data_IF_913174151975
#
_entry.id   IF_913174151975
#
_cell.length_a   1.000
_cell.length_b   1.000
_cell.length_c   1.000
_cell.angle_alpha   90.00
_cell.angle_beta   90.00
_cell.angle_gamma   90.00
#
_symmetry.space_group_name_H-M   'P 1'
#
loop_
_entity.id
_entity.type
_entity.pdbx_description
1 polymer ?
#
# COMPACT_ATOMS: atom_id res chain seq x y z
N UNK A 1 -16.45 -5.22 -8.09
CA UNK A 1 -16.46 -3.26 -8.41
C UNK A 1 -16.95 -3.15 -9.86
N UNK A 2 -17.05 -1.72 -9.74
CA UNK A 2 -17.63 -1.11 -11.23
C UNK A 2 -16.63 0.00 -11.07
N UNK A 3 -15.62 0.08 -12.67
CA UNK A 3 -15.34 1.09 -12.96
C UNK A 3 -14.57 1.33 -14.42
N UNK A 4 -13.76 1.92 -14.67
CA UNK A 4 -13.61 1.90 -16.32
C UNK A 4 -12.44 0.89 -16.84
N UNK A 5 -12.28 0.31 -17.49
CA UNK A 5 -11.39 -0.97 -17.99
C UNK A 5 -9.99 -0.26 -18.63
N UNK A 6 -8.88 -0.80 -18.09
CA UNK A 6 -7.72 -0.43 -18.18
C UNK A 6 -7.62 -0.62 -19.65
N UNK A 7 -7.18 0.68 -20.71
CA UNK A 7 -6.66 0.98 -22.00
C UNK A 7 -5.89 1.64 -22.19
N UNK A 8 -4.73 0.92 -22.99
CA UNK A 8 -3.50 1.80 -23.00
C UNK A 8 -3.57 3.12 -24.04
N UNK A 9 -4.63 3.33 -24.46
CA UNK A 9 -5.11 4.06 -25.50
C UNK A 9 -5.92 5.69 -24.32
N UNK A 10 -5.92 5.16 -23.00
CA UNK A 10 -6.58 5.96 -22.03
C UNK A 10 -4.79 6.81 -21.04
N UNK A 11 -4.08 6.06 -21.20
CA UNK A 11 -2.60 5.95 -20.59
C UNK A 11 -2.17 7.66 -20.16
N UNK A 12 -2.73 8.34 -21.07
CA UNK A 12 -2.24 9.70 -20.73
C UNK A 12 -3.20 10.45 -20.31
N UNK A 13 -4.20 9.95 -19.86
CA UNK A 13 -5.30 10.42 -18.80
C UNK A 13 -4.96 10.54 -17.47
N UNK A 14 -4.11 9.39 -17.17
CA UNK A 14 -4.02 8.96 -15.68
C UNK A 14 -3.12 9.76 -15.24
N UNK A 15 -3.17 11.09 -14.49
CA UNK A 15 -2.82 12.15 -13.97
C UNK A 15 -3.27 12.57 -13.12
N UNK A 16 -2.68 13.80 -12.09
CA UNK A 16 -3.43 14.21 -10.96
C UNK A 16 -3.44 13.29 -10.03
N UNK A 17 -3.03 12.44 -9.77
CA UNK A 17 -2.87 11.28 -8.21
C UNK A 17 -2.11 11.46 -7.50
N UNK A 18 -2.18 11.40 -6.21
CA UNK A 18 -1.14 11.39 -5.10
C UNK A 18 -1.46 10.04 -4.23
N UNK A 19 -2.49 9.90 -4.58
CA UNK A 19 -2.68 8.56 -3.94
C UNK A 19 -2.54 7.32 -4.70
N UNK A 20 -2.75 6.01 -4.22
CA UNK A 20 -2.76 4.64 -5.10
C UNK A 20 -3.53 3.51 -4.18
N UNK A 21 -4.86 3.23 -4.61
CA UNK A 21 -5.68 2.43 -4.18
C UNK A 21 -5.37 1.29 -4.81
N UNK A 22 -4.81 0.21 -4.52
CA UNK A 22 -4.86 -1.13 -5.01
C UNK A 22 -6.09 -2.58 -4.41
N UNK A 23 -6.80 -2.92 -5.30
CA UNK A 23 -7.64 -3.98 -4.72
C UNK A 23 -7.85 -5.35 -5.56
N UNK A 24 -8.41 -6.14 -5.06
CA UNK A 24 -8.78 -7.61 -5.06
C UNK A 24 -7.37 -8.15 -6.37
N UNK A 25 -5.91 -8.63 -5.77
CA UNK A 25 -5.14 -9.28 -5.80
C UNK A 25 -4.07 -8.80 -7.05
N UNK A 26 -4.52 -7.52 -7.47
CA UNK A 26 -3.43 -6.70 -8.36
C UNK A 26 -2.23 -6.37 -7.71
N UNK A 27 -1.31 -7.04 -8.71
CA UNK A 27 0.27 -6.41 -8.11
C UNK A 27 -0.13 -4.99 -8.75
N UNK A 28 1.14 -4.12 -7.96
CA UNK A 28 1.21 -2.31 -8.19
C UNK A 28 2.61 -1.96 -7.67
N UNK A 29 3.03 -1.29 -8.98
CA UNK A 29 4.37 -1.00 -8.87
C UNK A 29 4.68 0.46 -8.59
N UNK A 30 5.05 1.22 -7.71
CA UNK A 30 5.02 2.66 -7.92
C UNK A 30 6.86 3.22 -7.75
N UNK A 31 7.03 4.05 -8.64
CA UNK A 31 8.01 4.84 -8.75
C UNK A 31 7.75 6.22 -8.57
N UNK A 32 8.56 7.59 -8.66
CA UNK A 32 8.46 8.89 -8.33
C UNK A 32 9.16 9.13 -9.86
N UNK A 33 8.30 9.41 -10.20
CA UNK A 33 8.64 10.55 -11.87
C UNK A 33 7.48 11.57 -12.70
N UNK A 34 7.31 11.72 -13.80
CA UNK A 34 6.12 11.54 -14.50
C UNK A 34 5.24 10.73 -14.33
N UNK A 35 4.12 11.31 -14.39
CA UNK A 35 2.71 10.37 -14.57
C UNK A 35 2.97 9.76 -15.73
N UNK A 36 3.08 8.24 -15.16
CA UNK A 36 2.80 7.38 -16.20
C UNK A 36 1.71 6.08 -15.50
N UNK A 37 1.19 5.33 -16.03
CA UNK A 37 0.54 4.13 -15.93
C UNK A 37 0.65 2.97 -16.79
N UNK A 38 0.97 2.18 -16.51
CA UNK A 38 1.14 0.51 -17.49
C UNK A 38 0.86 -0.86 -16.91
N UNK A 39 0.32 -1.74 -17.35
CA UNK A 39 -0.07 -2.74 -17.11
C UNK A 39 0.30 -4.02 -18.09
N UNK A 40 0.44 -4.97 -17.21
CA UNK A 40 0.53 -6.46 -17.85
C UNK A 40 -0.11 -7.41 -17.28
N UNK A 41 -0.06 -8.18 -18.04
CA UNK A 41 -0.99 -9.40 -17.59
C UNK A 41 -0.30 -10.71 -17.57
N UNK A 42 0.51 -11.09 -16.61
CA UNK A 42 1.01 -12.32 -16.56
C UNK A 42 0.62 -13.48 -16.97
N UNK A 43 -1.05 -13.74 -16.71
CA UNK A 43 -1.56 -14.89 -16.61
C UNK A 43 -2.45 -14.76 -17.90
N UNK A 44 -1.76 -14.06 -18.75
CA UNK A 44 -2.46 -13.55 -20.49
C UNK A 44 -4.20 -13.49 -20.54
N UNK A 45 -4.58 -12.78 -19.32
CA UNK A 45 -6.06 -12.63 -19.00
C UNK A 45 -6.24 -11.34 -19.26
N UNK A 46 -8.12 -11.33 -19.90
CA UNK A 46 -8.03 -10.08 -20.63
C UNK A 46 -7.98 -9.04 -19.65
N UNK A 47 -7.56 -7.75 -20.45
CA UNK A 47 -7.04 -6.75 -19.69
C UNK A 47 -8.22 -5.68 -19.47
N UNK A 48 -9.66 -6.00 -20.15
CA UNK A 48 -11.12 -5.84 -20.11
C UNK A 48 -11.84 -6.10 -18.55
N UNK A 49 -10.66 -7.17 -17.99
CA UNK A 49 -11.07 -7.35 -16.21
C UNK A 49 -9.90 -6.72 -15.00
N UNK A 50 -9.01 -5.88 -16.05
CA UNK A 50 -8.51 -5.41 -14.55
C UNK A 50 -9.35 -3.65 -14.91
N UNK A 51 -9.17 -3.25 -13.95
CA UNK A 51 -10.01 -1.64 -13.82
C UNK A 51 -8.81 -0.47 -13.06
N UNK A 52 -8.77 0.75 -13.64
CA UNK A 52 -7.75 1.60 -13.60
C UNK A 52 -8.50 3.01 -13.84
N UNK A 53 -8.56 3.76 -13.01
CA UNK A 53 -8.96 5.22 -13.00
C UNK A 53 -8.62 6.36 -11.84
N UNK A 54 -8.50 7.05 -12.50
CA UNK A 54 -8.18 8.15 -11.40
C UNK A 54 -9.83 8.97 -11.02
N UNK A 55 -10.12 8.70 -9.44
CA UNK A 55 -11.13 9.54 -8.78
C UNK A 55 -10.41 10.25 -7.62
N UNK A 56 -10.71 11.73 -8.05
CA UNK A 56 -10.37 12.62 -7.55
C UNK A 56 -8.74 13.13 -7.23
N UNK A 57 -8.14 12.29 -6.24
CA UNK A 57 -6.37 12.55 -6.09
C UNK A 57 -5.92 10.66 -6.08
N UNK A 58 -6.69 9.81 -6.16
CA UNK A 58 -6.16 8.35 -6.25
C UNK A 58 -6.65 8.04 -7.05
N UNK A 59 -5.69 7.05 -7.44
CA UNK A 59 -5.53 6.02 -8.66
C UNK A 59 -5.78 4.68 -8.93
N UNK A 60 -7.27 4.24 -8.58
CA UNK A 60 -8.00 2.73 -8.08
C UNK A 60 -7.44 2.39 -9.21
N UNK A 61 -6.81 0.86 -8.55
CA UNK A 61 -6.77 -0.37 -9.29
C UNK A 61 -7.21 -1.66 -8.95
N UNK A 62 -8.15 -2.07 -9.63
CA UNK A 62 -8.32 -3.12 -9.32
C UNK A 62 -9.26 -4.70 -10.25
N UNK A 63 -9.24 -5.51 -9.90
CA UNK A 63 -10.10 -6.70 -11.31
C UNK A 63 -11.73 -5.96 -10.91
N UNK A 64 -12.36 -6.29 -11.90
CA UNK A 64 -13.74 -6.55 -12.11
C UNK A 64 -13.79 -7.83 -11.46
N UNK A 65 -14.99 -7.77 -10.56
CA UNK A 65 -15.75 -8.50 -9.32
C UNK A 65 -16.70 -9.44 -10.81
N UNK A 66 -16.21 -10.57 -10.65
CA UNK A 66 -17.36 -11.80 -11.74
C UNK A 66 -18.25 -12.31 -10.53
N UNK A 67 -19.75 -12.03 -11.22
CA UNK A 67 -20.88 -12.57 -10.85
C UNK A 67 -21.05 -14.21 -10.74
N UNK A 68 -21.05 -15.23 -10.17
CA UNK A 68 -20.91 -16.43 -10.26
C UNK A 68 -19.94 -17.42 -10.98
N UNK A 69 -18.90 -17.79 -10.96
CA UNK A 69 -18.30 -18.83 -11.65
C UNK A 69 -16.84 -19.38 -10.99
N UNK A 70 -16.02 -20.46 -10.98
CA UNK A 70 -14.85 -21.12 -10.40
C UNK A 70 -13.79 -19.83 -10.68
N UNK A 71 -12.90 -19.45 -9.60
CA UNK A 71 -12.26 -18.41 -9.71
C UNK A 71 -10.72 -18.44 -11.14
N UNK A 72 -10.96 -17.72 -12.04
CA UNK A 72 -9.84 -17.38 -12.82
C UNK A 72 -8.28 -16.65 -12.33
N UNK A 73 -7.45 -18.04 -12.55
CA UNK A 73 -6.09 -17.22 -12.07
C UNK A 73 -5.46 -15.85 -12.36
N UNK A 74 -6.40 -15.22 -12.57
CA UNK A 74 -5.99 -13.86 -13.57
C UNK A 74 -5.36 -12.99 -12.64
N UNK A 75 -3.78 -12.21 -13.22
CA UNK A 75 -2.69 -11.74 -12.24
C UNK A 75 -2.61 -10.23 -13.58
N UNK A 76 -2.90 -9.31 -12.72
CA UNK A 76 -2.29 -8.34 -13.26
C UNK A 76 -1.50 -7.59 -12.78
N UNK A 77 -0.43 -7.28 -13.40
CA UNK A 77 0.58 -5.82 -12.95
C UNK A 77 0.64 -4.59 -13.56
N UNK A 78 0.26 -3.56 -12.30
CA UNK A 78 0.15 -2.41 -13.05
C UNK A 78 1.53 -1.54 -12.54
N UNK A 79 2.53 -0.99 -13.42
CA UNK A 79 3.05 -0.17 -12.60
C UNK A 79 3.11 1.65 -12.85
N UNK A 80 3.22 2.12 -11.89
CA UNK A 80 2.46 3.49 -11.55
C UNK A 80 3.83 4.26 -11.36
N UNK A 81 3.58 5.73 -12.12
CA UNK A 81 4.49 6.50 -11.82
C UNK A 81 3.76 7.87 -11.39
N UNK A 82 4.31 8.63 -10.74
CA UNK A 82 3.59 9.97 -10.30
C UNK A 82 5.19 11.17 -9.63
N UNK A 83 4.97 12.23 -9.69
CA UNK A 83 5.62 13.10 -9.33
C UNK A 83 6.16 12.85 -7.71
N UNK A 84 4.93 13.12 -7.18
CA UNK A 84 4.42 13.02 -5.58
C UNK A 84 3.55 11.56 -4.92
N UNK A 85 3.76 11.23 -4.01
CA UNK A 85 2.80 10.24 -3.32
C UNK A 85 2.47 10.88 -1.43
N UNK A 86 1.28 10.46 -1.69
CA UNK A 86 0.83 11.03 0.00
C UNK A 86 -0.08 9.95 0.76
N UNK A 87 -0.39 9.02 -0.05
CA UNK A 87 -0.90 7.83 0.43
C UNK A 87 -0.88 6.42 -0.68
N UNK A 88 -0.92 5.75 0.52
CA UNK A 88 -1.27 3.65 -0.27
C UNK A 88 -1.99 2.92 0.07
N UNK A 89 -3.48 2.73 -0.40
CA UNK A 89 -4.18 1.75 0.01
C UNK A 89 -3.74 0.39 -0.79
N UNK A 90 -3.95 -1.03 0.10
CA UNK A 90 -4.05 -1.82 -0.56
C UNK A 90 -4.78 -3.03 0.28
N UNK A 91 -5.74 -3.67 -0.34
CA UNK A 91 -6.63 -4.53 -0.10
C UNK A 91 -7.22 -5.76 -0.71
N UNK A 92 -7.55 -6.66 0.29
CA UNK A 92 -8.38 -7.96 -0.17
C UNK A 92 -7.14 -8.76 -0.87
N UNK A 93 -5.64 -9.17 -0.84
CA UNK A 93 -4.43 -9.76 -1.25
C UNK A 93 -3.94 -8.77 -2.40
N UNK A 94 -3.84 -7.87 -2.36
CA UNK A 94 -3.37 -6.78 -3.54
C UNK A 94 -2.39 -6.79 -2.85
N UNK A 95 -1.17 -6.01 -4.00
CA UNK A 95 0.36 -5.53 -3.29
C UNK A 95 0.69 -4.07 -3.73
N UNK A 96 1.37 -3.59 -3.27
CA UNK A 96 2.32 -2.41 -3.19
C UNK A 96 3.08 -2.50 -3.20
N UNK A 97 4.17 -2.41 -4.54
CA UNK A 97 6.07 -2.25 -4.01
C UNK A 97 6.42 -1.02 -4.41
N UNK A 98 7.23 -0.34 -3.37
CA UNK A 98 7.87 1.19 -4.01
C UNK A 98 9.05 1.00 -3.54
N UNK A 99 10.07 1.46 -3.84
CA UNK A 99 11.64 1.70 -4.10
C UNK A 99 12.38 3.21 -4.08
N UNK A 100 13.04 3.54 -3.55
CA UNK A 100 13.49 4.90 -3.53
C UNK A 100 12.95 6.34 -3.56
N UNK A 101 11.87 5.78 -2.96
CA UNK A 101 10.79 7.03 -2.73
C UNK A 101 11.47 8.26 -1.82
N UNK A 102 11.09 9.31 -1.77
CA UNK A 102 11.06 10.51 -1.51
C UNK A 102 9.57 10.91 -0.91
N UNK A 103 9.30 10.51 0.34
CA UNK A 103 7.89 11.34 0.50
C UNK A 103 8.15 12.09 1.76
N UNK A 104 6.77 13.15 1.89
CA UNK A 104 6.85 14.10 3.12
C UNK A 104 5.91 13.38 4.14
N UNK A 105 4.71 13.72 4.23
CA UNK A 105 4.07 13.24 5.10
C UNK A 105 2.94 12.06 4.01
N UNK A 106 3.52 10.82 4.58
CA UNK A 106 2.59 9.49 3.83
C UNK A 106 1.59 8.73 4.83
N UNK A 107 0.59 8.25 4.05
CA UNK A 107 -0.72 7.52 4.62
C UNK A 107 -0.54 5.84 4.27
N UNK A 108 -0.90 5.06 4.76
CA UNK A 108 -0.68 3.69 4.36
C UNK A 108 -1.65 2.83 5.10
N UNK A 109 -2.97 2.53 4.20
CA UNK A 109 -4.02 1.83 4.53
C UNK A 109 -3.86 0.60 3.90
N UNK A 110 -3.68 -0.88 5.04
CA UNK A 110 -3.61 -2.36 4.66
C UNK A 110 -4.69 -3.00 5.37
N UNK A 111 -5.22 -3.93 4.38
CA UNK A 111 -6.28 -4.93 4.91
C UNK A 111 -6.57 -6.36 4.21
N UNK A 112 -7.12 -7.16 4.85
CA UNK A 112 -7.90 -8.05 4.14
C UNK A 112 -6.49 -8.98 3.22
N UNK A 113 -5.45 -9.28 4.17
CA UNK A 113 -4.21 -10.44 3.61
C UNK A 113 -3.36 -9.35 2.41
N UNK A 114 -4.00 -7.88 2.35
CA UNK A 114 -2.59 -7.25 1.76
C UNK A 114 -1.15 -6.92 2.02
N UNK A 115 -0.38 -6.63 1.12
CA UNK A 115 0.74 -6.14 1.19
C UNK A 115 1.23 -5.05 0.47
N UNK A 116 1.83 -3.99 2.06
CA UNK A 116 2.58 -2.98 0.90
C UNK A 116 3.96 -3.10 1.42
N UNK A 117 5.08 -2.65 0.64
CA UNK A 117 6.55 -2.35 0.96
C UNK A 117 7.09 -1.22 -0.03
N UNK A 118 7.93 -0.82 1.18
CA UNK A 118 8.01 0.60 0.65
C UNK A 118 9.65 0.95 0.80
N UNK A 119 10.46 1.36 -0.04
CA UNK A 119 11.77 1.83 0.16
C UNK A 119 12.14 3.29 0.28
N UNK A 120 13.02 4.02 0.89
CA UNK A 120 13.56 5.09 0.81
C UNK A 120 13.71 6.15 1.96
N UNK A 121 12.70 7.18 1.73
CA UNK A 121 12.97 7.97 2.59
C UNK A 121 11.40 9.13 3.16
N UNK A 122 11.18 9.71 3.91
CA UNK A 122 10.18 9.89 4.47
C UNK A 122 9.79 11.04 5.97
N UNK A 123 9.37 12.31 6.01
CA UNK A 123 9.15 12.76 7.29
C UNK A 123 8.40 11.81 8.12
N UNK A 124 7.34 11.61 7.70
CA UNK A 124 5.95 11.06 8.85
C UNK A 124 5.44 10.24 7.76
N UNK A 125 5.38 9.10 8.47
CA UNK A 125 4.72 7.67 8.23
C UNK A 125 3.42 7.45 9.11
N UNK A 126 1.75 7.56 8.63
CA UNK A 126 0.79 7.36 9.61
C UNK A 126 0.96 5.94 8.56
N UNK A 127 0.43 4.41 9.74
CA UNK A 127 -0.04 3.35 8.96
C UNK A 127 -0.75 3.27 9.55
N UNK A 128 -1.83 2.28 9.07
CA UNK A 128 -3.40 1.22 9.57
C UNK A 128 -3.27 0.16 8.97
N UNK A 129 -3.03 -1.37 9.78
CA UNK A 129 -2.90 -2.43 9.26
C UNK A 129 -3.85 -3.15 10.32
N UNK A 130 -4.74 -3.82 9.50
CA UNK A 130 -6.06 -4.80 10.01
C UNK A 130 -5.88 -5.87 8.93
N UNK A 131 -6.75 -7.01 9.62
CA UNK A 131 -7.07 -8.71 8.87
C UNK A 131 -6.08 -9.62 8.42
N UNK A 132 -4.95 -9.51 8.92
CA UNK A 132 -3.96 -10.21 8.28
C UNK A 132 -3.16 -9.42 7.29
N UNK A 133 -3.33 -8.27 7.42
CA UNK A 133 -2.71 -7.02 6.36
C UNK A 133 -0.87 -7.50 7.08
N UNK A 134 0.10 -6.74 5.88
CA UNK A 134 1.71 -6.65 6.14
C UNK A 134 1.97 -5.78 5.37
N UNK A 135 2.23 -4.73 6.23
CA UNK A 135 3.24 -3.71 5.85
C UNK A 135 4.92 -3.78 6.29
N UNK A 136 6.02 -3.26 5.10
CA UNK A 136 6.90 -3.57 5.10
C UNK A 136 7.71 -2.18 4.63
N UNK A 137 7.94 -1.58 5.85
CA UNK A 137 8.79 0.08 5.47
C UNK A 137 9.66 0.20 6.07
N UNK A 138 10.67 -0.97 6.30
CA UNK A 138 11.65 -1.38 7.30
C UNK A 138 12.87 -0.55 6.92
N UNK A 139 12.77 -0.42 5.47
CA UNK A 139 13.96 0.35 4.69
C UNK A 139 13.29 1.76 3.99
N UNK A 140 12.18 1.97 4.65
CA UNK A 140 11.91 3.68 4.40
C UNK A 140 11.79 4.63 5.28
N UNK A 141 13.06 5.24 5.59
CA UNK A 141 13.55 6.06 6.26
C UNK A 141 13.04 7.04 7.04
N UNK A 142 12.15 7.14 7.43
CA UNK A 142 11.27 7.68 8.51
C UNK A 142 11.73 8.75 9.34
N UNK A 143 11.81 10.14 9.82
CA UNK A 143 11.77 11.10 10.93
C UNK A 143 11.27 10.70 12.30
N UNK A 144 9.96 10.32 11.09
CA UNK A 144 8.18 10.28 12.63
C UNK A 144 7.29 8.69 12.02
N UNK A 145 7.24 8.08 13.03
CA UNK A 145 6.10 6.53 12.73
C UNK A 145 5.11 6.50 13.68
N UNK A 146 3.79 6.22 12.78
CA UNK A 146 2.47 6.33 13.95
C UNK A 146 1.93 5.11 13.04
N UNK A 147 1.92 4.00 14.06
CA UNK A 147 1.03 2.52 13.35
C UNK A 147 0.40 2.12 14.25
N UNK A 148 -1.19 2.02 13.54
CA UNK A 148 -1.72 1.25 13.87
C UNK A 148 -2.32 -0.25 13.33
N UNK A 149 -2.11 -1.86 14.19
CA UNK A 149 -1.99 -2.48 13.89
C UNK A 149 -3.48 -3.60 14.77
N UNK A 150 -3.76 -4.50 14.05
CA UNK A 150 -5.17 -5.19 14.80
C UNK A 150 -5.36 -6.46 13.83
N UNK A 151 -6.15 -7.52 14.50
CA UNK A 151 -6.68 -8.27 13.74
C UNK A 151 -5.55 -9.19 13.20
N UNK A 152 -4.65 -9.21 13.90
CA UNK A 152 -3.49 -10.25 13.53
C UNK A 152 -2.75 -9.62 12.00
N UNK A 153 -2.37 -8.31 11.90
CA UNK A 153 -1.66 -7.67 11.14
C UNK A 153 0.24 -7.71 11.62
N UNK A 154 0.46 -7.55 10.68
CA UNK A 154 2.03 -7.19 11.03
C UNK A 154 2.62 -6.08 10.19
N UNK A 155 3.18 -4.85 11.07
CA UNK A 155 3.76 -3.86 10.61
C UNK A 155 5.58 -3.77 10.80
N UNK A 156 6.25 -3.21 9.93
CA UNK A 156 7.33 -2.71 10.23
C UNK A 156 7.63 -1.79 9.80
N UNK A 157 8.32 -0.24 10.65
CA UNK A 157 8.41 1.02 10.19
C UNK A 157 10.06 1.14 10.73
N UNK A 158 10.33 2.38 10.14
CA UNK A 158 11.72 2.94 10.58
C UNK A 158 11.20 4.49 11.26
N UNK A 159 11.90 4.81 12.05
CA UNK A 159 11.63 6.49 13.02
C UNK A 159 13.10 6.94 13.55
N UNK A 160 13.53 8.22 13.37
CA UNK A 160 14.60 8.54 14.01
C UNK A 160 14.35 9.39 15.09
N UNK A 161 13.44 9.98 14.84
CA UNK A 161 12.95 11.16 16.16
C UNK A 161 12.05 10.69 17.01
N UNK A 162 10.88 9.90 16.43
CA UNK A 162 9.81 9.41 17.08
C UNK A 162 9.13 8.22 16.71
N UNK A 163 8.21 7.42 17.29
CA UNK A 163 7.60 6.44 16.95
C UNK A 163 6.61 6.12 18.07
N UNK A 164 5.03 5.71 17.53
CA UNK A 164 3.96 5.58 18.58
C UNK A 164 3.46 4.78 17.65
N UNK A 165 3.37 3.20 18.35
CA UNK A 165 2.23 2.01 17.89
C UNK A 165 1.34 1.50 19.12
N UNK A 166 0.24 1.30 18.14
CA UNK A 166 -0.68 1.05 18.75
C UNK A 166 -1.57 -0.66 18.34
N UNK A 167 -1.30 -1.91 18.75
CA UNK A 167 -1.17 -2.85 18.89
C UNK A 167 -2.16 -3.82 19.57
N UNK A 168 -3.33 -4.30 18.66
CA UNK A 168 -4.77 -4.80 19.69
C UNK A 168 -4.64 -6.68 18.52
N UNK A 169 -5.55 -7.27 18.86
CA UNK A 169 -6.16 -8.56 18.65
C UNK A 169 -4.78 -9.21 18.12
N UNK A 170 -3.84 -9.62 18.51
CA UNK A 170 -2.83 -10.07 18.08
C UNK A 170 -2.07 -9.97 16.92
N UNK A 171 -1.86 -8.16 16.59
CA UNK A 171 -0.98 -7.73 16.07
C UNK A 171 0.46 -7.44 16.18
N UNK A 172 1.13 -7.27 15.71
CA UNK A 172 2.62 -6.79 15.91
C UNK A 172 3.03 -5.52 14.98
N UNK A 173 3.80 -4.54 15.87
CA UNK A 173 4.23 -3.79 15.04
C UNK A 173 5.96 -3.36 15.36
N UNK A 174 6.81 -3.48 14.73
CA UNK A 174 8.03 -3.12 14.48
C UNK A 174 8.74 -2.49 14.37
N UNK A 175 9.15 -1.56 15.19
CA UNK A 175 10.59 -0.10 15.14
C UNK A 175 11.56 -0.42 14.50
N UNK A 176 12.08 0.11 13.49
CA UNK A 176 13.36 0.35 13.24
C UNK A 176 14.36 1.53 13.36
N UNK A 177 15.43 1.92 13.30
CA UNK A 177 16.09 3.27 13.15
C UNK A 177 15.97 3.98 14.67
N UNK A 178 16.29 3.32 15.98
CA UNK A 178 16.25 3.77 17.64
C UNK A 178 15.69 5.08 17.71
N UNK A 179 14.37 4.80 17.76
CA UNK A 179 13.80 6.55 17.62
C UNK A 179 13.75 7.27 19.21
N UNK A 180 14.19 8.53 19.10
CA UNK A 180 14.57 8.70 19.95
C UNK A 180 13.31 9.04 21.52
N UNK A 181 12.25 8.75 20.91
CA UNK A 181 10.88 8.97 21.74
C UNK A 181 10.16 7.62 21.14
N UNK A 182 9.49 6.50 22.15
CA UNK A 182 9.03 5.46 21.61
C UNK A 182 7.55 5.28 22.55
N UNK A 183 6.29 5.33 21.75
CA UNK A 183 5.46 5.11 22.95
C UNK A 183 4.59 3.43 22.43
N UNK A 184 4.10 2.91 23.17
CA UNK A 184 3.40 1.80 22.77
C UNK A 184 2.07 1.87 23.46
N UNK A 185 0.87 1.38 22.70
CA UNK A 185 0.42 0.74 23.05
C UNK A 185 -0.36 -0.87 22.85
N UNK A 186 -0.45 -1.37 24.08
CA UNK A 186 -0.42 -3.06 23.70
C UNK A 186 -1.34 -3.59 24.77
N UNK A 187 -2.78 -4.38 23.74
CA UNK A 187 -3.78 -4.56 24.19
C UNK A 187 -4.68 -6.19 23.47
N UNK A 188 -4.89 -7.12 23.94
CA UNK A 188 -5.49 -8.27 23.44
C UNK A 188 -4.79 -9.18 22.82
N UNK A 189 -3.61 -9.19 23.33
CA UNK A 189 -2.24 -9.86 22.43
C UNK A 189 -1.52 -9.09 21.73
N UNK A 190 -1.74 -7.87 21.25
CA UNK A 190 -0.80 -7.19 20.32
C UNK A 190 0.68 -7.07 20.97
N UNK A 191 1.36 -6.35 20.20
CA UNK A 191 3.11 -6.39 20.53
C UNK A 191 3.36 -5.22 19.93
N UNK A 192 4.39 -4.58 20.56
CA UNK A 192 4.75 -3.07 20.07
C UNK A 192 6.59 -3.22 20.41
N UNK A 193 7.12 -3.55 19.78
CA UNK A 193 8.93 -3.54 19.62
C UNK A 193 9.50 -3.05 18.77
N UNK A 194 10.68 -2.31 19.41
CA UNK A 194 11.56 -1.55 18.63
C UNK A 194 13.46 -2.22 18.91
N UNK A 195 13.91 -2.27 17.75
CA UNK A 195 15.43 -2.46 17.40
C UNK A 195 16.17 -1.37 17.00
#
# INVERSE_FOLDING_TARGET
VTGTPYAESLRSTYTGFEQVDSSAGVEVIVAQGNFDVTATSPSNSKMENLIVEVRGNTLHVSRKQKTMGWGDNARYRVNVSAPTYTGFEASSGSSITGANLQLADVDVDISSGATISLSGACKTLHGNASSGAHFSGHDLKCETATIDASSGASARAFATLSASGDASSGASVNFFGNPATLDRDESSGGSVSAR
#
